data_IF_902486306541
#
_entry.id   IF_902486306541
#
_cell.length_a   1.000
_cell.length_b   1.000
_cell.length_c   1.000
_cell.angle_alpha   90.00
_cell.angle_beta   90.00
_cell.angle_gamma   90.00
#
_symmetry.space_group_name_H-M   'P 1'
#
loop_
_entity.id
_entity.type
_entity.pdbx_description
1 polymer ?
#
# COMPACT_ATOMS: atom_id res chain seq x y z
N UNK A 1 16.77 8.46 14.15
CA UNK A 1 17.13 8.51 12.14
C UNK A 1 15.98 7.76 11.88
N UNK A 2 15.16 8.25 10.89
CA UNK A 2 14.40 7.48 10.66
C UNK A 2 14.47 6.19 9.50
N UNK A 3 14.31 5.51 10.19
CA UNK A 3 14.43 4.11 9.76
C UNK A 3 13.51 3.30 9.07
N UNK A 4 12.98 3.92 7.96
CA UNK A 4 12.10 3.63 7.00
C UNK A 4 12.80 2.97 5.63
N UNK A 5 12.90 1.58 5.56
CA UNK A 5 13.18 1.50 4.39
C UNK A 5 12.37 2.06 3.09
N UNK A 6 13.27 2.15 2.04
CA UNK A 6 12.36 2.30 0.50
C UNK A 6 11.81 0.86 -0.06
N UNK A 7 12.37 0.11 0.55
CA UNK A 7 11.69 -1.41 -0.23
C UNK A 7 11.68 -2.41 0.84
N UNK A 8 10.34 -2.83 1.40
CA UNK A 8 10.38 -4.25 1.82
C UNK A 8 9.81 -5.33 0.49
N UNK A 9 11.18 -7.07 0.97
CA UNK A 9 10.84 -7.89 -0.70
C UNK A 9 9.77 -8.81 0.57
N UNK A 10 8.72 -9.17 0.59
CA UNK A 10 8.34 -10.59 0.71
C UNK A 10 7.97 -11.69 -0.01
N UNK A 11 8.12 -12.73 0.72
CA UNK A 11 8.60 -14.25 0.38
C UNK A 11 7.44 -15.39 0.21
N UNK A 12 6.57 -14.88 0.62
CA UNK A 12 5.57 -15.88 1.07
C UNK A 12 3.82 -15.23 0.22
N UNK A 13 2.66 -16.14 -0.21
CA UNK A 13 1.31 -15.23 -0.26
C UNK A 13 1.02 -14.82 1.44
N UNK A 14 1.29 -16.20 2.14
CA UNK A 14 0.52 -16.12 3.79
C UNK A 14 1.44 -14.33 4.38
N UNK A 15 2.18 -13.62 3.97
CA UNK A 15 3.20 -12.89 4.46
C UNK A 15 2.13 -11.58 3.40
N UNK A 16 2.10 -11.60 2.02
CA UNK A 16 0.78 -10.71 1.58
C UNK A 16 -0.50 -10.83 1.86
N UNK A 17 -0.91 -11.83 2.24
CA UNK A 17 -2.00 -11.78 2.84
C UNK A 17 -2.54 -10.95 4.58
N UNK A 18 -1.22 -11.35 5.21
CA UNK A 18 -1.37 -10.50 6.23
C UNK A 18 -1.34 -8.63 6.45
N UNK A 19 -1.41 -8.38 4.83
CA UNK A 19 -1.00 -6.83 4.24
C UNK A 19 -2.37 -6.87 3.80
N UNK A 20 -2.43 -7.41 3.51
CA UNK A 20 -3.76 -7.38 2.22
C UNK A 20 -5.44 -6.93 2.36
N UNK A 21 -5.82 -7.25 3.63
CA UNK A 21 -6.96 -6.96 4.31
C UNK A 21 -7.28 -5.44 4.36
N UNK A 22 -8.35 -5.00 4.02
CA UNK A 22 -8.77 -3.60 4.01
C UNK A 22 -8.34 -2.56 5.07
N UNK A 23 -8.68 -2.70 6.09
CA UNK A 23 -8.50 -2.18 7.57
C UNK A 23 -7.26 -2.61 7.34
N UNK A 24 -5.93 -3.34 7.53
CA UNK A 24 -4.76 -3.86 7.69
C UNK A 24 -3.64 -2.40 6.55
N UNK A 25 -4.58 -2.37 5.30
CA UNK A 25 -3.65 -1.49 4.51
C UNK A 25 -4.08 -0.30 4.83
N UNK A 26 -5.48 0.31 5.33
CA UNK A 26 -5.84 1.47 6.07
C UNK A 26 -4.70 1.90 6.61
N UNK A 27 -4.94 0.91 7.87
CA UNK A 27 -3.99 0.78 9.20
C UNK A 27 -2.50 1.36 8.89
N UNK A 28 -1.83 0.25 7.75
CA UNK A 28 -0.52 0.73 6.92
C UNK A 28 -0.16 2.22 6.67
N UNK A 29 -1.15 3.11 6.25
CA UNK A 29 -1.33 3.90 5.11
C UNK A 29 -1.05 4.81 6.18
N UNK A 30 -1.78 5.05 7.48
CA UNK A 30 -1.90 5.62 8.60
C UNK A 30 -0.68 6.06 9.51
N UNK A 31 -0.13 4.68 9.07
CA UNK A 31 1.40 4.25 9.79
C UNK A 31 2.63 4.92 9.37
N UNK A 32 2.34 5.25 8.09
CA UNK A 32 3.81 5.83 7.10
C UNK A 32 4.08 6.53 7.93
N UNK A 33 3.58 7.73 8.71
CA UNK A 33 4.10 8.73 9.84
C UNK A 33 3.67 7.61 11.11
N UNK A 34 5.31 8.14 12.42
CA UNK A 34 4.96 7.33 13.27
C UNK A 34 3.90 7.75 14.23
N UNK A 35 2.91 6.50 14.72
CA UNK A 35 1.70 7.43 15.68
C UNK A 35 1.70 6.36 16.82
N UNK A 36 1.17 6.47 17.89
CA UNK A 36 0.45 5.41 18.80
C UNK A 36 -0.84 4.79 18.12
N UNK A 37 -0.94 3.74 18.90
CA UNK A 37 -2.21 2.94 18.71
C UNK A 37 -3.76 3.79 18.73
N UNK A 38 -3.56 4.57 20.08
CA UNK A 38 -4.74 5.55 20.12
C UNK A 38 -4.94 6.76 19.13
N UNK A 39 -3.84 7.16 18.42
CA UNK A 39 -3.77 8.64 17.49
C UNK A 39 -4.17 7.52 16.00
N UNK A 40 -3.75 6.42 15.69
CA UNK A 40 -3.96 5.39 14.51
C UNK A 40 -5.60 5.29 14.53
N UNK A 41 -6.29 4.77 15.87
CA UNK A 41 -7.54 4.78 16.08
C UNK A 41 -8.45 5.82 16.16
N UNK A 42 -7.96 6.78 15.88
CA UNK A 42 -8.71 8.16 16.26
C UNK A 42 -8.83 8.19 14.67
N UNK A 43 -7.70 8.74 13.96
CA UNK A 43 -7.24 8.86 12.76
C UNK A 43 -8.41 7.66 11.68
N UNK A 44 -8.72 6.77 12.24
CA UNK A 44 -9.59 5.55 11.46
C UNK A 44 -10.86 5.98 11.75
N UNK A 45 -11.19 6.00 13.02
CA UNK A 45 -12.51 6.33 13.49
C UNK A 45 -13.02 4.99 14.40
N UNK A 46 -12.06 4.23 14.83
CA UNK A 46 -12.43 3.05 15.33
C UNK A 46 -11.91 3.16 16.74
N UNK A 47 -12.31 1.93 17.61
CA UNK A 47 -12.10 1.74 18.85
C UNK A 47 -10.62 0.99 18.65
N UNK A 48 -9.67 1.97 19.51
CA UNK A 48 -8.28 1.03 19.65
C UNK A 48 -7.68 -0.18 20.07
N UNK A 49 -8.92 -0.85 20.86
CA UNK A 49 -9.34 -2.52 20.78
C UNK A 49 -9.56 -3.08 19.68
N UNK A 50 -10.13 -2.29 18.71
CA UNK A 50 -10.55 -3.18 17.17
C UNK A 50 -8.79 -3.04 16.39
N UNK A 51 -8.68 -2.10 16.48
CA UNK A 51 -7.27 -1.57 16.13
C UNK A 51 -6.42 -2.81 16.18
N UNK A 52 -5.77 -3.00 17.85
CA UNK A 52 -4.80 -3.71 18.71
C UNK A 52 -4.70 -5.14 17.55
N UNK A 53 -5.96 -5.78 17.34
CA UNK A 53 -5.87 -7.34 16.03
C UNK A 53 -5.62 -6.83 15.12
N UNK A 54 -5.70 -5.87 14.21
CA UNK A 54 -4.66 -5.47 13.13
C UNK A 54 -3.79 -5.57 13.29
N UNK A 55 -2.94 -4.63 14.29
CA UNK A 55 -1.74 -3.89 14.69
C UNK A 55 -0.85 -4.85 14.86
N UNK A 56 -1.35 -6.29 15.71
CA UNK A 56 -0.56 -7.27 15.76
C UNK A 56 -0.14 -8.26 14.77
N UNK A 57 -1.38 -8.11 14.00
CA UNK A 57 -1.13 -9.40 12.50
C UNK A 57 0.21 -8.43 11.69
N UNK A 58 0.12 -7.47 11.73
CA UNK A 58 1.03 -6.71 10.91
C UNK A 58 2.23 -6.49 11.60
N UNK A 59 2.70 -6.43 13.15
CA UNK A 59 4.01 -6.75 13.42
C UNK A 59 4.42 -8.03 13.68
N UNK A 60 3.28 -9.33 13.51
CA UNK A 60 3.82 -10.08 13.49
C UNK A 60 4.42 -10.37 12.57
N UNK A 61 3.68 -10.30 11.59
CA UNK A 61 4.15 -10.28 9.92
C UNK A 61 5.76 -9.66 9.44
N UNK A 62 6.00 -8.59 10.42
CA UNK A 62 7.30 -7.86 10.09
C UNK A 62 6.65 -6.57 9.51
N UNK A 63 6.16 -6.33 9.09
CA UNK A 63 5.12 -4.68 8.58
C UNK A 63 5.32 -3.87 9.14
N UNK A 64 5.10 -3.66 10.44
CA UNK A 64 5.31 -2.58 11.20
C UNK A 64 6.13 -2.56 12.42
N UNK A 65 6.92 -2.29 13.30
CA UNK A 65 7.90 -1.69 13.86
C UNK A 65 7.54 -1.00 14.92
N UNK A 66 7.48 -1.02 16.28
CA UNK A 66 7.96 0.26 17.39
C UNK A 66 9.13 0.88 17.02
N UNK A 67 8.86 2.15 16.80
CA UNK A 67 10.05 2.63 16.54
C UNK A 67 9.89 4.23 17.56
N UNK A 68 8.88 3.76 18.89
CA UNK A 68 9.65 4.85 19.82
C UNK A 68 9.14 4.45 21.01
N UNK A 69 9.01 4.86 22.46
CA UNK A 69 8.51 4.50 23.50
C UNK A 69 8.40 5.48 23.48
N UNK A 70 6.85 6.60 24.89
CA UNK A 70 6.62 7.94 25.34
C UNK A 70 6.20 7.11 26.53
N UNK A 71 6.49 7.86 27.31
CA UNK A 71 6.01 7.58 28.97
C UNK A 71 4.46 8.57 28.81
N UNK A 72 3.83 7.92 29.93
CA UNK A 72 2.21 8.08 30.35
C UNK A 72 1.72 7.86 31.10
N UNK A 73 2.33 8.58 32.14
CA UNK A 73 1.96 8.26 33.52
C UNK A 73 3.01 7.05 34.18
N UNK A 74 1.91 6.23 34.76
CA UNK A 74 2.79 4.92 34.71
C UNK A 74 3.08 3.76 33.67
N UNK A 75 2.66 4.27 32.70
CA UNK A 75 2.37 3.20 31.45
C UNK A 75 3.58 3.62 30.39
N UNK A 76 3.79 2.71 29.57
CA UNK A 76 4.94 3.34 28.31
C UNK A 76 3.47 2.97 27.17
N UNK A 77 3.54 4.20 26.53
CA UNK A 77 2.83 4.28 25.42
C UNK A 77 4.06 4.23 23.66
N UNK A 78 3.48 2.99 23.40
CA UNK A 78 4.51 2.43 21.91
C UNK A 78 4.23 3.26 20.90
N UNK A 79 5.38 3.74 19.79
CA UNK A 79 5.01 4.85 18.81
C UNK A 79 5.21 3.52 17.93
N UNK A 80 4.45 3.26 16.83
CA UNK A 80 4.42 1.88 15.59
C UNK A 80 4.60 2.71 14.66
N UNK A 81 5.26 2.54 13.47
CA UNK A 81 5.31 2.77 11.53
C UNK A 81 5.33 1.52 10.86
N UNK A 82 5.40 1.67 9.91
CA UNK A 82 5.77 0.71 8.91
C UNK A 82 6.99 0.22 8.76
N UNK A 83 7.73 -0.73 8.09
CA UNK A 83 9.16 -0.66 8.15
C UNK A 83 9.63 -0.50 6.55
N UNK A 84 8.65 -0.31 5.66
CA UNK A 84 8.75 -0.15 4.51
C UNK A 84 7.79 0.80 3.54
N UNK A 85 8.19 1.72 2.87
CA UNK A 85 7.10 2.44 1.81
C UNK A 85 6.86 1.56 0.76
N UNK A 86 8.08 0.84 -0.26
CA UNK A 86 7.15 0.34 -0.88
C UNK A 86 7.26 -1.63 -0.31
N UNK A 87 6.64 -2.77 -0.58
CA UNK A 87 6.32 -3.94 -0.45
C UNK A 87 6.35 -4.42 -1.61
N UNK A 88 7.29 -5.75 -2.38
CA UNK A 88 7.37 -6.32 -3.58
C UNK A 88 7.41 -7.23 -3.23
N UNK A 89 7.19 -8.58 -4.23
CA UNK A 89 7.49 -9.71 -3.97
C UNK A 89 9.22 -10.37 -4.47
N UNK A 90 9.98 -10.69 -3.62
CA UNK A 90 11.13 -10.79 -3.23
C UNK A 90 11.10 -11.80 -4.93
N UNK A 91 12.88 -11.67 -4.73
CA UNK A 91 13.21 -13.31 -6.06
C UNK A 91 12.98 -14.32 -5.63
N UNK A 92 12.76 -14.64 -4.11
CA UNK A 92 12.71 -15.54 -3.80
C UNK A 92 11.14 -16.27 -3.94
N UNK A 93 10.46 -15.68 -4.00
CA UNK A 93 8.69 -15.69 -4.08
C UNK A 93 8.62 -15.97 -5.72
N UNK A 94 9.42 -15.08 -6.08
CA UNK A 94 9.16 -15.58 -7.58
C UNK A 94 10.01 -16.75 -8.28
N UNK A 95 10.89 -17.24 -7.34
CA UNK A 95 11.09 -18.59 -7.76
C UNK A 95 10.03 -19.80 -7.53
N UNK A 96 9.78 -19.27 -6.21
CA UNK A 96 8.99 -20.82 -5.49
C UNK A 96 7.48 -20.62 -6.04
N UNK A 97 6.59 -19.94 -6.48
CA UNK A 97 5.23 -19.27 -6.74
C UNK A 97 5.35 -18.81 -8.28
N UNK A 98 6.33 -18.90 -8.68
CA UNK A 98 6.10 -18.11 -9.94
C UNK A 98 4.98 -17.47 -10.57
N UNK A 99 4.47 -17.76 -11.96
CA UNK A 99 3.31 -16.64 -12.05
C UNK A 99 1.73 -16.93 -11.61
N UNK A 100 1.68 -18.03 -11.33
CA UNK A 100 0.61 -18.29 -10.74
C UNK A 100 0.58 -17.74 -8.65
N UNK A 101 2.06 -17.41 -8.12
CA UNK A 101 1.58 -16.98 -7.42
C UNK A 101 1.62 -15.27 -7.66
N UNK A 102 2.17 -14.83 -8.43
CA UNK A 102 1.71 -13.42 -8.77
C UNK A 102 0.81 -12.89 -9.00
N UNK A 103 -0.15 -13.77 -9.85
CA UNK A 103 -1.79 -13.78 -10.24
C UNK A 103 -2.24 -13.71 -8.79
N UNK A 104 -2.25 -14.63 -7.82
CA UNK A 104 -2.73 -14.68 -6.38
C UNK A 104 -2.90 -13.37 -6.00
N UNK A 105 -1.21 -13.23 -5.53
CA UNK A 105 -1.36 -11.82 -4.88
C UNK A 105 -1.71 -10.56 -5.62
N UNK A 106 -1.37 -10.32 -7.28
CA UNK A 106 -2.30 -9.20 -8.12
C UNK A 106 -3.49 -9.35 -7.49
N UNK A 107 -4.27 -10.60 -7.63
CA UNK A 107 -5.84 -10.29 -7.46
C UNK A 107 -6.07 -10.02 -6.29
N UNK A 108 -5.34 -10.37 -4.77
CA UNK A 108 -5.64 -10.08 -3.81
C UNK A 108 -5.41 -8.30 -3.40
N UNK A 109 -4.72 -7.50 -4.24
CA UNK A 109 -4.35 -6.47 -4.83
C UNK A 109 -5.53 -5.61 -5.00
N UNK A 110 -5.68 -6.12 -6.47
CA UNK A 110 -6.97 -5.52 -7.15
C UNK A 110 -8.00 -5.83 -6.15
N UNK A 111 -8.59 -6.86 -5.84
CA UNK A 111 -9.99 -6.44 -4.70
C UNK A 111 -9.96 -5.14 -4.05
N UNK A 112 -8.82 -5.17 -3.45
CA UNK A 112 -8.82 -3.90 -2.87
C UNK A 112 -8.61 -2.54 -3.48
N UNK A 113 -7.94 -2.45 -3.91
CA UNK A 113 -7.98 -0.93 -5.30
C UNK A 113 -9.62 -1.30 -5.64
N UNK A 114 -10.24 -1.89 -6.12
CA UNK A 114 -11.63 -2.33 -6.58
C UNK A 114 -12.48 -1.68 -5.35
N UNK A 115 -12.47 -1.86 -4.10
CA UNK A 115 -13.18 -1.47 -2.92
C UNK A 115 -12.72 -0.36 -2.68
N UNK A 116 -11.92 -0.03 -2.62
CA UNK A 116 -10.93 1.30 -2.42
C UNK A 116 -11.89 2.72 -3.57
N UNK A 117 -11.61 1.77 -4.71
CA UNK A 117 -11.91 3.11 -5.75
C UNK A 117 -13.46 3.20 -5.90
N UNK A 118 -14.34 2.09 -5.74
CA UNK A 118 -15.81 1.91 -5.54
C UNK A 118 -16.29 2.97 -3.92
N UNK A 119 -15.78 2.78 -3.07
CA UNK A 119 -15.87 3.82 -1.94
C UNK A 119 -15.91 5.24 -2.39
N UNK A 120 -14.27 5.69 -2.98
CA UNK A 120 -13.74 6.88 -3.63
C UNK A 120 -15.29 7.24 -4.30
N UNK A 121 -15.13 7.10 -5.45
CA UNK A 121 -16.71 6.96 -6.60
C UNK A 121 -18.03 7.39 -5.66
N UNK A 122 -18.24 6.29 -4.91
CA UNK A 122 -19.65 6.67 -3.85
C UNK A 122 -19.40 7.59 -3.00
N UNK A 123 -18.57 8.00 -2.22
CA UNK A 123 -18.21 9.37 -1.67
C UNK A 123 -18.45 10.61 -2.84
N UNK A 124 -17.84 10.77 -3.56
CA UNK A 124 -18.10 11.73 -4.88
C UNK A 124 -16.80 12.19 -4.93
N UNK A 125 -15.62 11.66 -4.54
CA UNK A 125 -14.15 12.02 -4.66
C UNK A 125 -13.34 12.09 -5.56
N UNK A 126 -13.95 11.43 -6.46
CA UNK A 126 -13.55 11.09 -8.33
C UNK A 126 -14.80 11.80 -8.98
N UNK A 127 -13.94 12.93 -9.79
CA UNK A 127 -14.65 13.48 -10.07
C UNK A 127 -15.92 13.11 -11.08
N UNK A 128 -17.12 14.38 -10.42
CA UNK A 128 -18.37 14.52 -11.84
C UNK A 128 -18.26 16.07 -12.23
N UNK A 129 -17.66 16.64 -11.26
CA UNK A 129 -17.99 18.63 -11.75
C UNK A 129 -16.40 18.70 -11.49
N UNK A 130 -15.75 19.71 -12.34
CA UNK A 130 -14.92 21.17 -12.43
C UNK A 130 -13.42 20.29 -12.46
N UNK A 131 -12.89 21.57 -13.08
CA UNK A 131 -11.27 21.44 -13.90
C UNK A 131 -10.12 20.73 -13.21
N UNK A 132 -10.39 20.63 -11.36
CA UNK A 132 -9.43 19.62 -11.22
C UNK A 132 -9.08 18.20 -11.26
N UNK A 133 -8.28 17.70 -12.05
CA UNK A 133 -7.92 16.20 -12.18
C UNK A 133 -7.57 15.31 -11.15
N UNK A 134 -8.73 15.19 -9.86
CA UNK A 134 -8.40 14.68 -8.65
C UNK A 134 -7.75 13.20 -8.91
N UNK A 135 -8.26 12.50 -10.28
CA UNK A 135 -8.07 11.22 -10.10
C UNK A 135 -8.47 10.90 -11.89
N UNK A 136 -7.79 9.83 -12.63
CA UNK A 136 -7.57 9.64 -13.74
C UNK A 136 -8.50 8.02 -14.22
N UNK A 137 -9.42 7.83 -14.46
CA UNK A 137 -9.86 6.63 -14.87
C UNK A 137 -9.34 6.68 -16.38
N UNK A 138 -8.60 5.93 -16.64
CA UNK A 138 -8.43 5.22 -18.62
C UNK A 138 -7.45 4.06 -18.77
N UNK A 139 -8.61 3.45 -19.30
CA UNK A 139 -7.64 2.25 -19.75
C UNK A 139 -6.54 2.25 -21.30
N UNK A 140 -5.36 2.77 -20.51
CA UNK A 140 -4.61 3.10 -21.74
C UNK A 140 -4.17 1.69 -22.07
N UNK A 141 -3.92 1.28 -23.23
CA UNK A 141 -3.43 0.27 -24.02
C UNK A 141 -1.96 0.62 -24.74
N UNK A 142 -0.87 0.49 -24.51
CA UNK A 142 0.64 0.73 -24.89
C UNK A 142 0.94 -0.42 -25.87
N UNK A 143 1.61 -0.54 -26.90
CA UNK A 143 2.18 -1.84 -27.70
C UNK A 143 3.38 -1.49 -27.27
N UNK A 144 4.17 -2.02 -26.94
CA UNK A 144 5.46 -1.95 -26.44
C UNK A 144 6.76 -2.82 -26.51
N UNK A 145 8.32 -2.47 -27.22
CA UNK A 145 9.04 -3.44 -27.10
C UNK A 145 9.51 -3.54 -25.43
N UNK A 146 10.19 -4.75 -24.98
CA UNK A 146 10.69 -4.77 -23.53
C UNK A 146 11.82 -4.04 -23.22
N UNK A 147 12.18 -3.25 -24.11
CA UNK A 147 13.54 -1.99 -23.58
C UNK A 147 12.81 -0.91 -23.44
N UNK A 148 11.21 -0.26 -24.30
CA UNK A 148 10.45 0.43 -23.68
C UNK A 148 9.07 0.35 -22.34
N UNK A 149 9.41 -1.07 -22.06
CA UNK A 149 8.24 -1.33 -21.08
C UNK A 149 9.29 -1.13 -19.82
N UNK A 150 9.82 -1.64 -20.11
CA UNK A 150 11.10 -1.41 -18.93
C UNK A 150 11.62 -0.13 -18.38
N UNK A 151 11.71 1.03 -19.80
CA UNK A 151 11.42 2.37 -19.84
C UNK A 151 10.30 2.86 -19.11
N UNK A 152 9.09 2.55 -19.59
CA UNK A 152 7.61 3.37 -19.53
C UNK A 152 7.65 2.78 -17.25
N UNK A 153 7.92 1.45 -17.34
CA UNK A 153 7.86 1.25 -15.73
C UNK A 153 9.22 1.96 -14.84
N UNK A 154 10.16 2.53 -15.11
CA UNK A 154 11.06 2.63 -14.41
C UNK A 154 10.84 4.44 -14.65
N UNK A 155 10.20 5.42 -15.48
CA UNK A 155 9.56 6.34 -15.63
C UNK A 155 8.42 6.27 -14.82
N UNK A 156 7.68 5.83 -14.30
CA UNK A 156 6.16 5.71 -13.50
C UNK A 156 6.59 5.33 -12.16
N UNK A 157 7.57 4.42 -11.81
CA UNK A 157 8.20 4.82 -10.75
C UNK A 157 8.87 5.80 -10.21
N UNK A 158 10.09 6.31 -10.96
CA UNK A 158 10.35 7.65 -10.70
C UNK A 158 9.59 8.96 -10.53
N UNK A 159 8.47 8.97 -11.18
CA UNK A 159 7.00 10.02 -11.45
C UNK A 159 6.60 9.52 -9.72
N UNK A 160 6.20 8.31 -9.09
CA UNK A 160 5.87 8.32 -7.68
C UNK A 160 6.77 8.98 -6.93
N UNK A 161 7.93 8.30 -7.03
CA UNK A 161 9.13 9.01 -6.25
C UNK A 161 8.91 10.67 -5.84
N UNK A 162 8.84 10.79 -7.15
CA UNK A 162 9.08 12.72 -7.03
C UNK A 162 7.80 13.18 -6.44
N UNK A 163 6.67 12.67 -5.88
CA UNK A 163 5.94 13.16 -4.78
C UNK A 163 5.33 12.20 -3.37
N UNK A 164 6.63 11.58 -3.18
CA UNK A 164 6.42 10.22 -2.32
C UNK A 164 7.31 11.58 -1.06
N UNK A 165 6.07 11.58 0.07
CA UNK A 165 6.83 11.84 1.33
C UNK A 165 5.75 13.62 1.63
N UNK A 166 5.25 14.09 0.38
CA UNK A 166 4.09 15.28 0.30
C UNK A 166 3.14 15.02 1.56
N UNK A 167 3.07 16.43 2.13
CA UNK A 167 1.59 16.18 3.38
C UNK A 167 1.00 17.28 2.79
N UNK A 168 0.25 16.61 1.85
CA UNK A 168 -1.30 17.63 1.18
C UNK A 168 -2.63 16.69 1.53
N UNK A 169 -3.12 17.85 1.18
CA UNK A 169 -4.75 17.45 1.91
C UNK A 169 -5.83 16.52 1.19
N UNK A 170 -4.92 15.93 0.29
CA UNK A 170 -5.01 14.51 -0.65
C UNK A 170 -4.20 13.39 -0.74
N UNK A 171 -4.91 12.54 0.07
CA UNK A 171 -4.45 11.02 -0.24
C UNK A 171 -4.65 10.11 -1.40
N UNK A 172 -3.83 10.28 -1.92
CA UNK A 172 -3.92 9.52 -3.49
C UNK A 172 -3.36 7.75 -3.26
N UNK A 173 -4.28 7.15 -3.48
CA UNK A 173 -3.67 5.45 -3.80
C UNK A 173 -3.84 5.57 -5.44
N UNK A 174 -2.31 4.83 -5.53
CA UNK A 174 -1.96 4.33 -7.27
C UNK A 174 -1.83 2.90 -7.43
N UNK A 175 -2.64 2.43 -7.96
CA UNK A 175 -2.84 1.02 -8.44
C UNK A 175 -2.10 0.91 -9.65
N UNK A 176 -1.09 0.91 -9.78
CA UNK A 176 -0.54 0.39 -11.35
C UNK A 176 0.17 -1.35 -11.42
N UNK A 177 -0.47 -2.55 -12.74
CA UNK A 177 -0.51 -3.14 -13.03
C UNK A 177 0.08 -3.32 -14.18
N UNK A 178 1.38 -3.38 -14.58
CA UNK A 178 2.08 -3.49 -15.93
C UNK A 178 2.27 -5.44 -16.22
N UNK A 179 1.65 -5.71 -17.18
CA UNK A 179 1.54 -7.10 -17.85
C UNK A 179 1.66 -7.29 -19.17
N UNK A 180 2.00 -8.23 -20.31
CA UNK A 180 2.15 -8.16 -21.28
C UNK A 180 0.67 -9.57 -21.13
N UNK A 181 -0.09 -9.03 -22.37
CA UNK A 181 -1.25 -9.79 -22.95
C UNK A 181 -0.95 -10.74 -23.84
N UNK A 182 -2.00 -12.01 -23.89
CA UNK A 182 -1.25 -13.08 -25.10
C UNK A 182 -2.45 -12.31 -26.29
N UNK A 183 -2.07 -12.11 -27.45
CA UNK A 183 -2.51 -11.27 -28.63
C UNK A 183 -3.74 -12.98 -28.88
N UNK A 184 -4.94 -12.18 -28.69
CA UNK A 184 -5.86 -13.56 -29.37
C UNK A 184 -5.67 -13.58 -30.59
N UNK A 185 -5.17 -15.13 -31.16
CA UNK A 185 -5.11 -15.17 -32.19
C UNK A 185 -6.51 -16.36 -32.13
#
# INVERSE_FOLDING_TARGET
MNDLQEILELDTIEDFDALMSANRLELAEILATPKTAKEAAEDLGVPVTRLYYHLNALLDAGLVKVVDERPKGALKERIFQVVAKTIRPSRLFLETYGSEGMAEVSTMAFRQAETRFGAALKAGLIGAETDERTATLGLVNLRLSTARLHELVGRLEKLQADFAGDEGEHSVSFFHATHPRKDQS
#
